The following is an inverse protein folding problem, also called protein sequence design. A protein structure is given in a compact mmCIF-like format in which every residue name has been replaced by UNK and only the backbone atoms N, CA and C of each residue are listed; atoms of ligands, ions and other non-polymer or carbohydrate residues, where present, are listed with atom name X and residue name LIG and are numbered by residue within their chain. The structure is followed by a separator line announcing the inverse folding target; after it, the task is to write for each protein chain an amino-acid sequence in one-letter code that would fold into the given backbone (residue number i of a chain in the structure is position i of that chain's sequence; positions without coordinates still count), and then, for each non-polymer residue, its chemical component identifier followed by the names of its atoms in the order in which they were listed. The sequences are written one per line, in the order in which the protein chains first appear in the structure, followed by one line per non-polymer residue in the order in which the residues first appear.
data_IF_665842571349
#
_entry.id   IF_665842571349
#
_cell.length_a   1.000
_cell.length_b   1.000
_cell.length_c   1.000
_cell.angle_alpha   90.00
_cell.angle_beta   90.00
_cell.angle_gamma   90.00
#
_symmetry.space_group_name_H-M   'P 1'
#
loop_
_entity.id
_entity.type
_entity.pdbx_description
1 polymer ?
#
# COMPACT_ATOMS: atom_id res chain seq x y z
N UNK A 1 -23.31 -13.29 -30.14
CA UNK A 1 -23.85 -11.71 -29.82
C UNK A 1 -23.28 -11.67 -28.03
N UNK A 2 -23.48 -12.49 -27.37
CA UNK A 2 -23.36 -11.52 -26.08
C UNK A 2 -21.58 -11.87 -25.56
N UNK A 3 -20.97 -12.35 -26.51
CA UNK A 3 -19.46 -11.93 -26.26
C UNK A 3 -18.88 -10.80 -26.06
N UNK A 4 -19.33 -9.52 -27.26
CA UNK A 4 -18.80 -8.69 -26.89
C UNK A 4 -19.20 -7.60 -25.74
N UNK A 5 -20.99 -7.99 -25.64
CA UNK A 5 -20.76 -7.45 -24.02
C UNK A 5 -20.23 -8.01 -23.01
N UNK A 6 -19.78 -9.29 -22.83
CA UNK A 6 -18.79 -9.88 -21.81
C UNK A 6 -17.64 -9.42 -22.25
N UNK A 7 -16.69 -9.11 -22.87
CA UNK A 7 -15.76 -8.94 -23.14
C UNK A 7 -15.65 -7.06 -22.49
N UNK A 8 -16.88 -6.07 -22.77
CA UNK A 8 -16.91 -5.37 -22.11
C UNK A 8 -16.84 -5.13 -20.84
N UNK A 9 -17.82 -6.03 -20.25
CA UNK A 9 -18.23 -6.09 -18.96
C UNK A 9 -17.14 -6.31 -17.82
N UNK A 10 -15.94 -7.18 -18.41
CA UNK A 10 -14.87 -7.78 -17.81
C UNK A 10 -13.92 -6.41 -17.92
N UNK A 11 -13.42 -5.48 -19.21
CA UNK A 11 -13.10 -4.04 -19.01
C UNK A 11 -13.41 -3.55 -18.29
N UNK A 12 -14.91 -3.27 -18.29
CA UNK A 12 -15.45 -2.39 -17.38
C UNK A 12 -15.60 -2.15 -16.09
N UNK A 13 -15.43 -3.85 -15.03
CA UNK A 13 -14.94 -4.33 -14.07
C UNK A 13 -14.15 -3.13 -13.13
N UNK A 14 -13.08 -2.76 -14.24
CA UNK A 14 -11.66 -1.71 -14.08
C UNK A 14 -10.99 -2.76 -13.51
N UNK A 15 -10.21 -2.08 -12.38
CA UNK A 15 -9.26 -2.64 -11.05
C UNK A 15 -9.03 -4.10 -11.41
N UNK A 16 -8.48 -4.74 -10.94
CA UNK A 16 -8.87 -6.41 -10.56
C UNK A 16 -8.77 -6.53 -9.14
N UNK A 17 -9.41 -7.21 -8.84
CA UNK A 17 -9.85 -7.46 -7.20
C UNK A 17 -8.48 -7.26 -6.25
N UNK A 18 -7.32 -7.74 -6.62
CA UNK A 18 -6.37 -7.56 -5.99
C UNK A 18 -5.77 -6.04 -5.27
N UNK A 19 -6.32 -4.84 -6.74
CA UNK A 19 -6.53 -3.62 -6.50
C UNK A 19 -7.43 -2.93 -5.40
N UNK A 20 -8.00 -3.90 -5.12
CA UNK A 20 -9.80 -3.15 -4.26
C UNK A 20 -9.33 -2.91 -3.01
N UNK A 21 -8.22 -2.17 -2.30
CA UNK A 21 -7.71 -2.00 -1.01
C UNK A 21 -8.86 -1.63 -0.41
N UNK A 22 -8.94 -2.58 0.93
CA UNK A 22 -9.93 -2.03 1.80
C UNK A 22 -9.72 -1.39 3.03
N UNK A 23 -8.41 -0.72 3.09
CA UNK A 23 -7.96 0.04 4.22
C UNK A 23 -7.10 0.89 3.26
N UNK A 24 -7.15 2.29 3.73
CA UNK A 24 -6.65 3.58 3.54
C UNK A 24 -6.49 4.27 5.16
N UNK A 25 -4.92 4.84 5.07
CA UNK A 25 -4.82 5.25 5.97
C UNK A 25 -3.46 6.17 5.53
N UNK A 26 -3.71 7.26 6.67
CA UNK A 26 -2.62 8.49 6.42
C UNK A 26 -1.87 8.74 7.74
N UNK A 27 -0.40 8.95 7.66
CA UNK A 27 0.99 9.32 8.14
C UNK A 27 1.27 10.33 7.43
N UNK A 28 2.15 10.80 9.10
CA UNK A 28 3.07 12.07 8.66
C UNK A 28 4.81 11.71 9.07
N UNK A 29 5.29 11.68 8.21
CA UNK A 29 6.74 11.82 8.16
C UNK A 29 7.20 12.72 9.08
N UNK A 30 8.56 12.23 8.77
CA UNK A 30 9.77 13.53 10.13
C UNK A 30 10.15 14.51 9.81
N UNK A 31 10.35 14.48 7.98
CA UNK A 31 9.97 16.25 7.39
C UNK A 31 8.80 16.64 7.36
N UNK A 32 7.63 16.38 7.81
CA UNK A 32 6.13 16.89 7.36
C UNK A 32 5.82 16.13 6.59
N UNK A 33 6.24 15.59 5.92
CA UNK A 33 5.45 14.79 4.48
C UNK A 33 4.60 13.80 4.43
N UNK A 34 3.38 13.95 4.48
CA UNK A 34 2.15 12.94 4.41
C UNK A 34 2.48 12.06 3.31
N UNK A 35 1.98 11.04 3.65
CA UNK A 35 1.96 9.40 3.00
C UNK A 35 0.27 8.75 3.36
N UNK A 36 0.01 8.08 2.12
CA UNK A 36 -1.18 7.67 2.31
C UNK A 36 -1.05 5.70 1.90
N UNK A 37 -1.65 5.22 3.11
CA UNK A 37 -1.12 3.47 2.38
C UNK A 37 -2.30 3.36 2.36
N UNK A 38 -3.11 2.47 0.90
CA UNK A 38 -3.70 1.79 0.81
C UNK A 38 -3.57 0.50 0.79
N UNK A 39 -4.34 -0.78 1.31
CA UNK A 39 -4.05 -1.65 1.54
C UNK A 39 -5.14 -2.84 1.54
N UNK A 40 -4.73 -4.44 1.38
CA UNK A 40 -5.51 -5.40 1.83
C UNK A 40 -4.49 -6.30 2.35
N UNK A 41 -5.07 -7.68 2.26
CA UNK A 41 -3.73 -8.66 2.93
C UNK A 41 -2.91 -9.09 1.84
N UNK A 42 -3.41 -9.04 0.65
CA UNK A 42 -2.23 -9.68 -0.26
C UNK A 42 -1.10 -8.53 -0.78
N UNK A 43 -1.55 -6.96 -1.01
CA UNK A 43 -0.86 -5.74 -1.17
C UNK A 43 -0.86 -4.44 -1.12
N UNK A 44 0.10 -3.70 -1.00
CA UNK A 44 -0.13 -2.48 -0.54
C UNK A 44 0.03 -1.32 -1.77
N UNK A 45 -0.66 0.01 -1.26
CA UNK A 45 -0.16 0.87 -2.34
C UNK A 45 0.62 2.00 -1.51
N UNK A 46 1.85 2.88 -1.85
CA UNK A 46 1.92 3.67 -1.20
C UNK A 46 2.56 5.13 -1.85
N UNK A 47 1.18 6.04 -1.41
CA UNK A 47 1.50 7.00 -1.70
C UNK A 47 1.95 8.49 -1.74
N UNK A 48 2.76 9.12 -1.94
CA UNK A 48 3.67 10.03 -1.52
C UNK A 48 4.29 10.75 -2.32
N UNK A 49 3.45 12.20 -2.19
CA UNK A 49 3.32 13.08 -3.09
C UNK A 49 2.69 12.70 -4.49
N UNK A 50 3.83 12.59 -5.71
CA UNK A 50 3.11 12.04 -6.92
C UNK A 50 3.06 10.68 -7.49
N UNK A 51 3.97 10.09 -6.24
CA UNK A 51 4.56 8.54 -6.21
C UNK A 51 3.97 7.59 -5.97
N UNK A 52 3.93 6.60 -6.54
CA UNK A 52 2.97 5.47 -5.92
C UNK A 52 4.00 4.50 -6.04
N UNK A 53 4.11 3.65 -5.23
CA UNK A 53 5.03 2.50 -5.28
C UNK A 53 3.61 0.79 -4.75
N UNK A 54 4.10 0.06 -5.64
CA UNK A 54 2.93 -0.84 -5.11
C UNK A 54 3.87 -2.06 -4.56
N UNK A 55 3.45 -2.66 -3.55
CA UNK A 55 4.60 -3.54 -2.76
C UNK A 55 3.36 -4.80 -1.97
N UNK A 56 3.84 -5.82 -2.01
CA UNK A 56 3.36 -7.19 -1.88
C UNK A 56 3.72 -7.42 -0.50
N UNK A 57 2.23 -8.47 0.31
CA UNK A 57 2.71 -8.59 1.20
C UNK A 57 3.63 -9.87 1.46
N UNK A 58 4.54 -9.69 2.39
CA UNK A 58 5.43 -10.45 2.88
C UNK A 58 5.08 -11.53 4.11
N UNK A 59 5.13 -12.46 4.42
CA UNK A 59 4.75 -12.82 5.52
C UNK A 59 6.73 -12.88 6.14
N UNK A 60 5.95 -12.70 8.02
CA UNK A 60 7.30 -12.65 8.55
C UNK A 60 7.05 -12.88 10.43
N UNK A 61 8.14 -13.45 10.47
CA UNK A 61 7.66 -13.72 12.09
C UNK A 61 7.85 -13.11 12.92
N UNK A 62 8.57 -11.71 12.54
CA UNK A 62 8.91 -10.19 13.39
C UNK A 62 6.94 -9.72 13.63
N UNK A 63 7.13 -8.83 14.48
CA UNK A 63 6.10 -8.06 14.73
C UNK A 63 5.55 -7.06 13.81
N UNK A 64 4.18 -7.19 13.58
CA UNK A 64 3.53 -6.02 12.61
C UNK A 64 3.42 -6.41 11.19
N UNK A 65 2.85 -5.57 10.46
CA UNK A 65 2.36 -6.18 8.60
C UNK A 65 3.47 -5.85 7.74
N UNK A 66 4.32 -6.50 7.22
CA UNK A 66 4.99 -6.51 5.91
C UNK A 66 4.74 -6.36 5.04
N UNK A 67 5.32 -5.55 4.03
CA UNK A 67 5.05 -5.13 2.68
C UNK A 67 6.39 -5.14 1.72
N UNK A 68 6.84 -5.54 1.01
CA UNK A 68 7.72 -5.27 -0.21
C UNK A 68 7.73 -5.14 -1.55
N UNK A 69 8.25 -4.82 -1.92
CA UNK A 69 9.26 -4.59 -3.64
C UNK A 69 10.31 -4.77 -3.61
N UNK A 70 11.25 -5.00 -4.80
CA UNK A 70 12.31 -4.71 -4.74
C UNK A 70 13.17 -3.61 -4.39
N UNK A 71 12.40 -2.54 -4.16
CA UNK A 71 13.02 -1.44 -3.40
C UNK A 71 12.45 -1.08 -2.23
N UNK A 72 11.77 -1.11 -1.54
CA UNK A 72 11.10 -0.78 -0.83
C UNK A 72 10.77 -1.19 0.74
N UNK A 73 10.46 -1.68 1.21
CA UNK A 73 10.04 -2.65 2.29
C UNK A 73 9.45 -1.48 3.63
N UNK A 74 7.83 -1.58 3.44
CA UNK A 74 7.03 -1.15 4.61
C UNK A 74 6.86 -2.17 5.81
N UNK A 75 6.99 -1.10 7.03
CA UNK A 75 6.49 -2.10 8.66
C UNK A 75 5.76 -1.56 8.93
N UNK A 76 4.12 -1.68 8.96
CA UNK A 76 3.16 -1.14 9.66
C UNK A 76 3.06 -1.79 11.22
N UNK A 77 3.62 -1.13 12.36
CA UNK A 77 3.40 -1.51 14.09
C UNK A 77 2.52 -0.90 14.31
N UNK A 78 1.30 -0.93 14.95
CA UNK A 78 0.22 0.17 15.60
C UNK A 78 0.35 1.43 15.03
N UNK A 79 0.42 2.17 15.30
CA UNK A 79 0.72 3.98 14.49
C UNK A 79 1.82 4.05 13.80
N UNK A 80 2.49 3.34 13.58
CA UNK A 80 3.82 3.54 13.33
C UNK A 80 4.12 3.02 12.15
N UNK A 81 4.25 3.62 10.98
CA UNK A 81 4.51 2.97 9.48
C UNK A 81 6.28 3.31 9.46
N UNK A 82 6.95 2.22 9.33
CA UNK A 82 8.40 2.05 8.99
C UNK A 82 8.92 1.83 7.55
N UNK A 83 9.47 2.38 6.91
CA UNK A 83 9.76 2.73 5.62
C UNK A 83 11.15 2.45 4.82
N UNK A 84 11.46 1.47 4.77
CA UNK A 84 13.52 1.08 4.95
C UNK A 84 13.18 0.94 3.14
N UNK A 85 14.46 1.53 2.59
CA UNK A 85 15.07 1.52 1.29
C UNK A 85 16.74 1.76 1.52
N UNK A 86 17.10 0.42 1.39
CA UNK A 86 18.69 0.38 1.22
C UNK A 86 19.09 0.46 2.75
N UNK A 87 20.06 1.82 2.55
CA UNK A 87 20.56 1.91 4.05
C UNK A 87 19.55 3.07 4.82
N UNK A 88 18.61 3.69 3.90
CA UNK A 88 17.55 4.65 4.67
C UNK A 88 16.62 4.02 5.36
N UNK A 89 16.02 4.42 6.39
CA UNK A 89 14.66 4.40 7.19
C UNK A 89 13.82 5.47 7.88
N UNK A 90 12.80 5.24 7.65
CA UNK A 90 12.53 6.39 8.26
C UNK A 90 11.04 5.91 8.98
N UNK A 91 10.45 6.46 10.28
CA UNK A 91 9.48 6.04 10.66
C UNK A 91 8.28 7.41 10.67
N UNK A 92 6.74 7.01 10.03
CA UNK A 92 5.99 7.87 10.19
C UNK A 92 5.35 7.62 11.03
N UNK A 93 4.35 8.44 11.80
CA UNK A 93 3.25 8.15 12.50
C UNK A 93 1.98 8.42 12.15
N UNK A 94 0.94 7.38 12.42
CA UNK A 94 -0.50 7.98 11.66
C UNK A 94 -1.06 8.78 12.42
N UNK A 95 -2.13 9.74 11.51
CA UNK A 95 -2.45 10.90 11.64
C UNK A 95 -3.88 10.61 11.73
N UNK A 96 -4.25 9.66 10.79
CA UNK A 96 -5.74 9.53 11.13
C UNK A 96 -6.13 8.54 10.30
N UNK A 97 -7.25 7.58 10.59
CA UNK A 97 -7.88 6.48 9.73
C UNK A 97 -9.08 6.45 9.33
N UNK A 98 -8.99 5.91 8.03
CA UNK A 98 -9.83 6.16 7.04
C UNK A 98 -11.04 5.15 6.93
#
# INVERSE_FOLDING_TARGET
VSLPLLAIALLSMGSPWWEDYGITEKFICPDQRPVTLERNEAQASLLAGRSRSTLFREASDLPGIRYRNGQLTLVLRGDVLTMEQQSFRMECLRTEQV
#
